data_IF_589297707771
#
_entry.id   IF_589297707771
#
_cell.length_a   1.000
_cell.length_b   1.000
_cell.length_c   1.000
_cell.angle_alpha   90.00
_cell.angle_beta   90.00
_cell.angle_gamma   90.00
#
_symmetry.space_group_name_H-M   'P 1'
#
loop_
_entity.id
_entity.type
_entity.pdbx_description
1 polymer ?
#
# COMPACT_ATOMS: atom_id res chain seq x y z
N UNK A 1 4.29 1.48 -11.92
CA UNK A 1 5.07 1.58 -10.46
C UNK A 1 6.44 1.44 -11.38
N UNK A 2 7.20 1.46 -10.13
CA UNK A 2 8.72 0.46 -10.35
C UNK A 2 8.62 -0.79 -10.54
N UNK A 3 9.47 -1.72 -11.23
CA UNK A 3 9.47 -3.35 -10.19
C UNK A 3 10.26 -2.79 -8.85
N UNK A 4 11.15 -2.37 -9.02
CA UNK A 4 11.71 -2.82 -7.48
C UNK A 4 10.81 -2.05 -6.71
N UNK A 5 10.08 -1.11 -6.87
CA UNK A 5 9.17 -0.49 -5.66
C UNK A 5 7.83 -1.21 -5.48
N UNK A 6 7.24 -2.13 -6.09
CA UNK A 6 6.11 -3.38 -6.13
C UNK A 6 6.80 -4.78 -5.37
N UNK A 7 8.37 -5.01 -5.80
CA UNK A 7 8.68 -6.41 -5.13
C UNK A 7 9.09 -5.39 -3.55
N UNK A 8 9.68 -4.17 -2.90
CA UNK A 8 9.28 -3.72 -1.95
C UNK A 8 8.37 -4.32 -0.88
N UNK A 9 7.57 -3.65 -2.03
CA UNK A 9 5.87 -3.55 -0.97
C UNK A 9 5.80 -5.01 -1.03
N UNK A 10 5.73 -5.80 -1.60
CA UNK A 10 5.09 -6.97 -1.56
C UNK A 10 5.91 -7.67 -0.17
N UNK A 11 7.20 -7.25 0.38
CA UNK A 11 7.80 -8.15 1.09
C UNK A 11 7.93 -7.11 2.45
N UNK A 12 7.67 -6.02 2.38
CA UNK A 12 6.12 -5.19 3.83
C UNK A 12 5.24 -5.99 4.26
N UNK A 13 4.71 -6.23 3.07
CA UNK A 13 3.13 -6.52 3.27
C UNK A 13 3.35 -8.25 3.45
N UNK A 14 3.87 -9.14 3.31
CA UNK A 14 4.60 -10.52 3.74
C UNK A 14 5.00 -10.18 5.49
N UNK A 15 5.69 -9.49 5.74
CA UNK A 15 6.32 -8.76 7.14
C UNK A 15 5.33 -8.63 7.81
N UNK A 16 4.09 -7.64 7.75
CA UNK A 16 3.36 -7.37 8.25
C UNK A 16 2.45 -8.51 8.12
N UNK A 17 2.19 -9.33 7.66
CA UNK A 17 1.18 -10.52 7.88
C UNK A 17 2.06 -11.76 8.94
N UNK A 18 2.93 -11.45 8.85
CA UNK A 18 4.36 -12.80 9.36
C UNK A 18 3.90 -11.88 10.83
N UNK A 19 4.35 -10.78 11.42
CA UNK A 19 4.23 -10.53 12.38
C UNK A 19 2.76 -10.32 12.90
N UNK A 20 1.61 -10.20 12.21
CA UNK A 20 0.09 -10.41 12.71
C UNK A 20 0.00 -8.80 12.77
N UNK A 21 0.35 -7.76 12.30
CA UNK A 21 0.26 -6.56 11.90
C UNK A 21 -0.61 -6.01 11.00
N UNK A 22 -2.03 -6.26 11.02
CA UNK A 22 -2.30 -6.33 9.38
C UNK A 22 -3.33 -5.43 9.75
N UNK A 23 -3.21 -4.25 10.84
CA UNK A 23 -4.11 -3.31 11.43
C UNK A 23 -3.88 -1.96 11.48
N UNK A 24 -2.76 -1.86 10.20
CA UNK A 24 -2.65 -0.57 10.23
C UNK A 24 -2.07 -0.22 8.72
N UNK A 25 -2.29 1.37 8.72
CA UNK A 25 -2.75 2.27 7.43
C UNK A 25 -1.82 1.39 6.23
N UNK A 26 -0.43 0.89 6.62
CA UNK A 26 0.83 0.42 6.06
C UNK A 26 0.55 -0.59 5.41
N UNK A 27 0.06 -1.41 6.20
CA UNK A 27 -0.51 -2.79 5.83
C UNK A 27 -1.78 -2.63 4.27
N UNK A 28 -2.42 -1.95 4.72
CA UNK A 28 -3.33 -1.25 3.56
C UNK A 28 -2.98 -1.25 2.33
N UNK A 29 -1.99 0.41 2.43
CA UNK A 29 -1.31 0.42 1.03
C UNK A 29 -0.71 -0.70 0.46
N UNK A 30 0.00 -1.47 1.38
CA UNK A 30 0.93 -2.44 0.80
C UNK A 30 -0.31 -3.95 -0.17
N UNK A 31 -1.20 -3.66 0.68
CA UNK A 31 -2.04 -4.62 -0.05
C UNK A 31 -2.76 -3.80 -1.34
N UNK A 32 -2.96 -2.82 -1.46
CA UNK A 32 -3.46 -2.40 -2.44
C UNK A 32 -2.39 -1.97 -3.14
N UNK A 33 -1.26 -1.74 -3.40
CA UNK A 33 -0.30 -1.59 -4.52
C UNK A 33 -0.06 -2.74 -4.87
N UNK A 34 0.51 -3.82 -4.06
CA UNK A 34 0.47 -5.26 -4.67
C UNK A 34 -0.40 -5.68 -5.44
N UNK A 35 -1.81 -5.61 -5.69
CA UNK A 35 -2.93 -5.86 -5.85
C UNK A 35 -3.23 -5.15 -7.30
N UNK A 36 -2.22 -3.82 -7.10
CA UNK A 36 -2.46 -3.45 -8.97
C UNK A 36 -3.55 -2.18 -8.41
N UNK A 37 -3.81 -1.92 -7.53
CA UNK A 37 -5.14 -0.79 -7.24
C UNK A 37 -4.20 0.29 -6.69
N UNK A 38 -4.69 1.86 -7.05
CA UNK A 38 -4.72 3.15 -6.68
C UNK A 38 -3.66 2.95 -5.20
N UNK A 39 -2.80 4.22 -4.86
CA UNK A 39 -2.26 3.84 -3.80
C UNK A 39 -3.62 4.59 -2.73
N UNK A 40 -4.04 3.92 -1.93
CA UNK A 40 -4.87 5.01 -0.98
C UNK A 40 -4.34 6.16 -0.36
N UNK A 41 -2.81 6.41 -0.12
CA UNK A 41 -2.80 8.02 -0.15
C UNK A 41 -2.67 8.97 -1.17
N UNK A 42 -2.89 7.97 -2.70
CA UNK A 42 -2.93 9.08 -3.16
C UNK A 42 -4.35 9.17 -4.13
N UNK A 43 -5.11 8.77 -3.27
CA UNK A 43 -6.54 8.53 -3.74
C UNK A 43 -6.90 9.78 -3.03
N UNK A 44 -6.48 9.51 -1.59
CA UNK A 44 -6.80 10.51 -0.41
C UNK A 44 -6.23 12.06 -1.06
N UNK A 45 -5.27 11.75 -1.38
CA UNK A 45 -5.02 13.42 -2.03
C UNK A 45 -5.37 14.12 -3.01
N UNK A 46 -5.99 13.39 -4.17
CA UNK A 46 -6.93 13.57 -4.82
C UNK A 46 -8.16 13.48 -4.92
N UNK A 47 -8.68 13.25 -3.83
CA UNK A 47 -10.32 13.64 -3.12
C UNK A 47 -10.20 15.34 -2.76
N UNK A 48 -9.25 15.16 -1.65
CA UNK A 48 -8.96 16.41 -1.27
C UNK A 48 -8.55 17.72 -2.33
N UNK A 49 -7.93 17.48 -3.41
CA UNK A 49 -7.42 18.43 -4.46
C UNK A 49 -8.84 18.97 -4.79
N UNK A 50 -9.89 18.42 -5.25
CA UNK A 50 -10.78 18.41 -5.90
C UNK A 50 -11.55 19.17 -5.53
N UNK A 51 -11.41 20.01 -4.48
CA UNK A 51 -11.87 21.33 -3.46
C UNK A 51 -11.73 22.03 -4.11
#
# INVERSE_FOLDING_TARGET
MHPDDLANWVRIKEKFEQNGTTDNFYYVRACAIVSGQPDPVDAKTNVSQDE
#
